data_IF_374186521712
#
_entry.id   IF_374186521712
#
_cell.length_a   1.000
_cell.length_b   1.000
_cell.length_c   1.000
_cell.angle_alpha   90.00
_cell.angle_beta   90.00
_cell.angle_gamma   90.00
#
_symmetry.space_group_name_H-M   'P 1'
#
loop_
_entity.id
_entity.type
_entity.pdbx_description
1 polymer ?
#
# COMPACT_ATOMS: atom_id res chain seq x y z
N UNK A 1 -11.44 3.34 -9.72
CA UNK A 1 -11.06 4.11 -8.48
C UNK A 1 -11.81 5.52 -9.01
N UNK A 2 -12.89 6.41 -8.21
CA UNK A 2 -13.44 7.68 -8.78
C UNK A 2 -12.16 8.82 -8.85
N UNK A 3 -11.49 8.71 -7.68
CA UNK A 3 -10.52 9.41 -7.67
C UNK A 3 -9.12 9.04 -8.39
N UNK A 4 -8.47 9.67 -9.29
CA UNK A 4 -7.04 9.45 -10.33
C UNK A 4 -5.70 8.88 -9.41
N UNK A 5 -6.22 8.60 -8.21
CA UNK A 5 -4.74 8.46 -7.53
C UNK A 5 -4.50 7.06 -7.45
N UNK A 6 -3.21 6.65 -7.24
CA UNK A 6 -2.12 5.35 -7.67
C UNK A 6 -2.69 4.77 -5.93
N UNK A 7 -2.80 3.42 -6.42
CA UNK A 7 -3.13 2.60 -4.86
C UNK A 7 -2.14 3.27 -4.12
N UNK A 8 -0.97 3.38 -4.01
CA UNK A 8 0.38 3.43 -3.34
C UNK A 8 -0.11 4.98 -2.59
N UNK A 9 -0.66 6.40 -3.48
CA UNK A 9 -0.87 7.65 -2.81
C UNK A 9 -2.12 6.98 -2.20
N UNK A 10 -3.20 6.54 -2.26
CA UNK A 10 -4.59 6.43 -1.48
C UNK A 10 -4.10 5.36 -0.39
N UNK A 11 -3.42 4.46 -0.36
CA UNK A 11 -2.97 3.98 0.97
C UNK A 11 -2.27 4.77 1.44
N UNK A 12 -1.35 5.79 1.60
CA UNK A 12 -0.68 6.47 2.11
C UNK A 12 -1.93 7.30 2.93
N UNK A 13 -2.86 8.10 2.13
CA UNK A 13 -3.82 8.88 2.75
C UNK A 13 -4.31 8.13 3.96
N UNK A 14 -4.98 7.15 3.72
CA UNK A 14 -5.59 6.72 4.57
C UNK A 14 -4.82 6.16 5.59
N UNK A 15 -3.50 6.01 5.93
CA UNK A 15 -2.41 6.08 6.69
C UNK A 15 -2.06 7.14 7.40
N UNK A 16 -2.04 7.89 6.77
CA UNK A 16 -1.96 9.63 7.57
C UNK A 16 -2.91 9.86 8.54
N UNK A 17 -2.89 10.19 9.43
CA UNK A 17 -3.69 10.99 10.67
C UNK A 17 -4.08 12.62 10.53
N UNK A 18 -5.22 12.87 9.88
CA UNK A 18 -5.86 14.32 9.48
C UNK A 18 -4.76 15.62 10.25
N UNK A 19 -5.19 15.38 11.97
CA UNK A 19 -4.77 16.29 12.15
C UNK A 19 -2.97 16.42 12.58
N UNK A 20 -2.52 15.11 12.59
CA UNK A 20 -1.44 15.12 12.85
C UNK A 20 0.23 15.43 12.46
N UNK A 21 -0.73 14.65 10.61
CA UNK A 21 0.00 14.43 9.52
C UNK A 21 1.29 13.29 9.95
N UNK A 22 1.11 12.45 10.65
CA UNK A 22 1.52 11.07 10.91
C UNK A 22 1.05 10.01 10.87
N UNK A 23 1.79 8.73 10.46
CA UNK A 23 1.65 7.71 10.43
C UNK A 23 0.80 6.75 11.28
N UNK A 24 -0.24 6.35 11.38
CA UNK A 24 -1.03 5.44 12.04
C UNK A 24 -0.13 4.04 12.28
N UNK A 25 0.72 3.25 11.51
CA UNK A 25 1.58 2.32 11.80
C UNK A 25 2.77 2.01 11.66
N UNK A 26 3.37 1.55 12.40
CA UNK A 26 4.78 0.78 12.36
C UNK A 26 5.02 0.13 11.14
N UNK A 27 4.31 -0.74 10.83
CA UNK A 27 4.35 -1.48 9.93
C UNK A 27 4.13 -0.42 8.19
N UNK A 28 3.84 0.48 8.35
CA UNK A 28 3.49 1.22 7.21
C UNK A 28 4.49 1.50 6.04
N UNK A 29 6.23 1.61 6.31
CA UNK A 29 7.16 0.78 5.15
C UNK A 29 6.91 -0.63 4.61
N UNK A 30 6.64 -1.27 5.49
CA UNK A 30 5.76 -2.83 4.32
C UNK A 30 4.46 -2.97 3.98
N UNK A 31 3.67 -2.43 4.24
CA UNK A 31 2.31 -2.15 3.67
C UNK A 31 2.64 -0.78 2.20
N UNK A 32 3.54 0.10 2.46
CA UNK A 32 4.19 0.64 0.87
C UNK A 32 4.86 -0.36 -0.27
N UNK A 33 5.61 -0.84 0.64
CA UNK A 33 6.34 -1.88 -0.27
C UNK A 33 5.17 -2.76 -1.08
N UNK A 34 5.14 -3.50 -0.34
CA UNK A 34 3.70 -4.77 -0.97
C UNK A 34 3.00 -3.71 -1.90
N UNK A 35 2.21 -2.55 -1.56
CA UNK A 35 1.04 -1.62 -2.70
C UNK A 35 2.29 -1.86 -3.46
N UNK A 36 3.28 -0.81 -3.44
CA UNK A 36 4.21 -0.62 -4.66
C UNK A 36 4.65 -1.51 -5.39
N UNK A 37 5.15 -2.80 -5.34
CA UNK A 37 5.10 -4.02 -5.89
C UNK A 37 3.99 -4.41 -6.97
N UNK A 38 2.76 -4.58 -6.06
CA UNK A 38 1.35 -4.80 -6.76
C UNK A 38 0.95 -3.71 -8.09
N UNK A 39 1.31 -2.35 -7.76
CA UNK A 39 0.88 -1.59 -8.84
C UNK A 39 1.73 -1.98 -10.03
N UNK A 40 3.07 -2.20 -9.85
CA UNK A 40 3.94 -2.72 -10.77
C UNK A 40 4.08 -4.07 -11.32
N UNK A 41 2.84 -4.51 -11.11
CA UNK A 41 2.60 -5.99 -11.68
C UNK A 41 1.53 -6.10 -12.26
N UNK A 42 1.06 -5.06 -12.01
CA UNK A 42 -0.80 -4.74 -12.60
C UNK A 42 -0.46 -4.04 -14.01
N UNK A 43 0.35 -2.61 -13.62
CA UNK A 43 0.86 -2.06 -14.89
C UNK A 43 1.76 -2.83 -16.03
N UNK A 44 2.08 -4.37 -15.54
CA UNK A 44 3.36 -5.27 -16.49
C UNK A 44 4.55 -4.39 -16.23
N UNK A 45 5.20 -3.94 -15.49
CA UNK A 45 5.77 -3.53 -15.29
C UNK A 45 7.58 -4.65 -15.08
N UNK A 46 6.75 -5.09 -13.69
CA UNK A 46 7.36 -5.95 -13.16
C UNK A 46 6.78 -7.59 -13.37
N UNK A 47 7.69 -8.37 -13.94
CA UNK A 47 7.39 -9.89 -14.31
C UNK A 47 7.92 -10.91 -13.16
N UNK A 48 7.85 -12.35 -13.55
CA UNK A 48 8.56 -13.12 -12.93
C UNK A 48 8.88 -14.24 -13.64
N UNK A 49 9.36 -15.25 -13.97
CA UNK A 49 9.74 -16.33 -14.32
C UNK A 49 8.31 -17.18 -14.23
N UNK A 50 8.62 -18.24 -15.15
CA UNK A 50 7.24 -18.88 -14.86
C UNK A 50 7.91 -20.71 -14.18
N UNK A 51 8.27 -20.90 -12.76
CA UNK A 51 8.84 -20.84 -11.70
C UNK A 51 7.62 -21.31 -10.38
N UNK A 52 7.88 -22.51 -9.82
CA UNK A 52 7.44 -22.70 -8.60
C UNK A 52 7.34 -22.05 -7.32
N UNK A 53 8.53 -21.31 -7.54
CA UNK A 53 9.33 -20.10 -6.56
C UNK A 53 9.15 -18.95 -7.61
N UNK A 54 8.28 -18.33 -7.75
CA UNK A 54 8.37 -17.60 -9.01
C UNK A 54 9.52 -16.08 -8.40
N UNK A 55 10.85 -15.51 -9.50
CA UNK A 55 10.94 -14.68 -9.25
C UNK A 55 11.19 -13.35 -10.15
N UNK A 56 11.10 -12.16 -9.70
CA UNK A 56 10.38 -10.87 -9.90
C UNK A 56 11.40 -9.92 -10.26
N UNK A 57 11.70 -9.17 -11.48
CA UNK A 57 12.18 -8.49 -11.84
C UNK A 57 11.21 -7.26 -13.10
N UNK A 58 11.96 -6.02 -12.66
CA UNK A 58 11.20 -5.05 -13.38
C UNK A 58 11.74 -4.91 -15.06
N UNK A 59 11.13 -5.04 -16.22
CA UNK A 59 11.25 -4.90 -17.55
C UNK A 59 12.23 -3.88 -17.56
N UNK A 60 13.49 -4.26 -18.90
CA UNK A 60 14.21 -2.81 -19.19
C UNK A 60 13.68 -1.75 -19.58
N UNK A 61 13.58 -0.64 -20.03
CA UNK A 61 13.11 0.32 -20.45
C UNK A 61 11.78 0.70 -20.40
N UNK A 62 10.76 0.18 -18.89
CA UNK A 62 9.37 0.13 -19.06
C UNK A 62 9.07 1.31 -18.49
N UNK A 63 7.99 2.09 -19.49
CA UNK A 63 7.99 3.53 -18.79
C UNK A 63 7.23 3.53 -17.42
N UNK A 64 7.41 3.96 -16.68
CA UNK A 64 6.56 3.79 -15.51
C UNK A 64 5.77 5.03 -14.66
N UNK A 65 4.51 5.35 -14.98
CA UNK A 65 3.96 6.43 -13.90
C UNK A 65 4.14 6.69 -12.54
N UNK A 66 4.52 7.98 -12.41
CA UNK A 66 5.02 8.58 -10.83
C UNK A 66 5.72 8.53 -10.10
N UNK A 67 6.68 9.11 -9.72
CA UNK A 67 7.96 9.28 -9.15
C UNK A 67 8.25 7.90 -8.24
N UNK A 68 7.15 7.87 -7.40
CA UNK A 68 7.87 6.55 -6.46
C UNK A 68 7.67 5.35 -6.92
N UNK A 69 6.67 4.91 -7.80
CA UNK A 69 7.01 3.65 -8.63
C UNK A 69 8.22 3.81 -9.48
N UNK A 70 8.66 4.70 -9.96
CA UNK A 70 9.51 4.82 -11.18
C UNK A 70 11.13 4.66 -10.38
N UNK A 71 10.93 5.02 -9.03
CA UNK A 71 12.10 5.19 -7.93
C UNK A 71 12.00 3.63 -7.41
N UNK A 72 11.21 2.77 -7.41
CA UNK A 72 11.13 1.25 -7.07
C UNK A 72 11.82 0.57 -8.30
N UNK A 73 11.03 0.79 -9.49
CA UNK A 73 11.53 0.19 -10.38
C UNK A 73 13.57 0.07 -10.96
N UNK A 74 13.62 1.52 -10.72
CA UNK A 74 14.36 1.70 -10.82
C UNK A 74 16.46 1.27 -9.81
N UNK A 75 15.28 0.85 -8.58
CA UNK A 75 16.07 0.36 -7.78
C UNK A 75 16.11 -1.20 -7.62
N UNK A 76 15.22 -2.01 -8.31
CA UNK A 76 15.09 -3.52 -8.23
C UNK A 76 15.68 -3.27 -10.07
N UNK A 77 16.40 -2.67 -10.87
CA UNK A 77 17.01 -2.87 -11.82
C UNK A 77 18.43 -2.26 -11.20
N UNK A 78 18.81 -1.29 -10.65
CA UNK A 78 20.07 -1.50 -10.23
C UNK A 78 20.60 -2.42 -9.66
N UNK A 79 19.78 -2.76 -8.60
CA UNK A 79 20.00 -4.28 -8.23
C UNK A 79 20.55 -5.25 -8.71
N UNK A 80 19.64 -5.64 -9.72
CA UNK A 80 19.90 -6.46 -11.39
C UNK A 80 20.27 -7.84 -11.18
N UNK A 81 19.26 -8.04 -9.81
CA UNK A 81 18.94 -9.48 -9.60
C UNK A 81 17.42 -10.09 -9.41
N UNK A 82 16.95 -11.19 -10.46
CA UNK A 82 15.15 -11.66 -10.44
C UNK A 82 15.35 -12.06 -8.52
N UNK A 83 14.29 -11.73 -7.72
CA UNK A 83 14.18 -12.50 -6.32
C UNK A 83 12.69 -12.50 -6.06
N UNK A 84 12.97 -13.66 -5.29
CA UNK A 84 11.39 -13.78 -4.93
C UNK A 84 10.53 -12.60 -4.38
N UNK A 85 9.54 -12.26 -4.62
CA UNK A 85 8.41 -10.74 -4.17
C UNK A 85 8.61 -10.59 -2.38
N UNK A 86 9.07 -11.60 -1.71
CA UNK A 86 8.76 -11.42 -0.40
C UNK A 86 10.29 -10.33 -0.39
N UNK A 87 11.40 -10.88 -0.62
CA UNK A 87 12.71 -10.19 -0.83
C UNK A 87 13.02 -8.83 -1.08
N UNK A 88 11.98 -8.42 -2.50
CA UNK A 88 11.58 -7.12 -2.49
C UNK A 88 11.20 -6.33 -1.76
N UNK A 89 9.86 -6.75 -1.05
CA UNK A 89 9.18 -6.21 -0.06
C UNK A 89 9.89 -5.80 1.41
N UNK A 90 10.40 -6.76 1.53
CA UNK A 90 11.57 -6.44 2.45
C UNK A 90 13.09 -5.43 2.40
N UNK A 91 13.82 -5.73 1.15
CA UNK A 91 14.43 -4.66 1.00
C UNK A 91 14.01 -3.07 0.88
N UNK A 92 12.83 -3.36 0.04
CA UNK A 92 11.70 -1.78 -0.22
C UNK A 92 11.35 -0.64 1.07
N UNK A 93 10.74 -1.85 2.00
CA UNK A 93 10.66 -1.44 3.42
C UNK A 93 11.18 -1.02 4.18
N UNK A 94 12.34 -0.93 3.81
CA UNK A 94 13.97 -0.37 4.67
C UNK A 94 14.45 0.76 3.71
N UNK A 95 13.49 1.42 2.87
CA UNK A 95 14.01 2.37 2.10
C UNK A 95 13.16 3.42 2.86
N UNK A 96 13.32 3.98 4.37
CA UNK A 96 12.61 5.84 4.33
C UNK A 96 12.27 6.57 3.47
N UNK A 97 13.25 6.65 2.69
CA UNK A 97 13.00 7.48 1.25
C UNK A 97 11.95 7.68 0.56
N UNK A 98 11.59 6.08 0.23
CA UNK A 98 10.20 5.81 -0.44
C UNK A 98 8.96 6.67 0.24
N UNK A 99 8.82 6.73 1.47
CA UNK A 99 7.63 7.37 2.25
C UNK A 99 7.57 8.80 1.90
N UNK A 100 8.46 9.40 1.98
CA UNK A 100 9.16 11.13 1.56
C UNK A 100 8.44 11.27 -0.09
N UNK A 101 9.24 10.25 -1.05
CA UNK A 101 8.85 10.26 -2.26
C UNK A 101 7.46 10.33 -2.61
N UNK A 102 6.81 9.44 -2.21
CA UNK A 102 5.31 9.61 -2.13
C UNK A 102 4.64 10.62 -1.42
N UNK A 103 5.13 10.92 -0.41
CA UNK A 103 4.41 12.30 0.58
C UNK A 103 4.24 13.45 -0.60
N UNK A 104 5.65 13.46 -1.56
CA UNK A 104 5.94 14.59 -1.74
C UNK A 104 5.47 14.73 -3.19
N UNK A 105 4.80 13.75 -4.44
CA UNK A 105 3.19 13.16 -5.37
C UNK A 105 2.06 13.72 -4.53
N UNK A 106 1.54 13.52 -3.40
CA UNK A 106 0.33 13.76 -2.48
C UNK A 106 0.45 15.32 -2.50
N UNK A 107 1.69 15.91 -2.20
CA UNK A 107 1.71 17.79 -2.31
C UNK A 107 1.58 18.25 -3.65
N UNK A 108 2.15 17.49 -4.85
CA UNK A 108 2.34 17.57 -5.74
C UNK A 108 0.71 18.14 -6.53
N UNK A 109 -0.54 16.99 -6.06
CA UNK A 109 -1.35 16.96 -5.80
C UNK A 109 -2.41 17.76 -5.36
N UNK A 110 -1.99 18.31 -4.01
CA UNK A 110 -2.26 19.27 -3.07
C UNK A 110 -3.43 18.55 -2.31
N UNK A 111 -3.45 17.20 -2.00
CA UNK A 111 -3.90 16.45 -1.08
C UNK A 111 -3.70 16.35 0.17
N UNK A 112 -2.20 16.74 0.88
CA UNK A 112 -1.22 17.38 1.55
C UNK A 112 -0.49 18.16 1.30
N UNK A 113 0.36 18.63 2.59
CA UNK A 113 1.49 19.42 2.42
C UNK A 113 2.57 19.22 3.23
N UNK A 114 3.60 19.17 3.09
CA UNK A 114 5.17 19.36 4.24
C UNK A 114 5.42 20.40 5.20
N UNK A 115 5.45 19.69 5.89
CA UNK A 115 5.41 20.57 6.92
C UNK A 115 6.96 20.02 7.99
N UNK A 116 7.95 20.92 8.27
CA UNK A 116 8.95 20.70 8.82
C UNK A 116 9.37 21.09 10.64
N UNK A 117 8.93 20.08 11.34
CA UNK A 117 9.09 20.62 12.49
C UNK A 117 10.53 19.74 13.41
N UNK A 118 10.76 20.33 14.40
CA UNK A 118 12.13 19.34 15.52
C UNK A 118 10.90 19.08 16.48
N UNK A 119 11.29 17.85 17.38
CA UNK A 119 10.51 16.96 18.56
C UNK A 119 12.08 17.65 19.64
N UNK A 120 11.24 18.30 20.45
CA UNK A 120 12.15 18.97 21.73
C UNK A 120 13.35 19.56 21.19
N UNK A 121 13.05 20.44 19.74
CA UNK A 121 13.96 21.37 19.39
C UNK A 121 15.24 20.73 18.63
N UNK A 122 15.34 19.21 18.46
CA UNK A 122 16.29 18.56 18.23
C UNK A 122 16.73 17.86 17.32
N UNK A 123 14.85 16.63 16.85
CA UNK A 123 15.17 15.69 16.52
C UNK A 123 13.97 16.28 15.43
N UNK A 124 14.51 16.44 13.83
CA UNK A 124 13.51 16.62 13.06
C UNK A 124 12.89 15.78 12.44
N UNK A 125 11.31 16.34 12.37
CA UNK A 125 10.10 15.57 11.71
C UNK A 125 9.67 16.34 11.04
N UNK A 126 9.23 15.53 9.79
CA UNK A 126 8.58 15.74 8.50
C UNK A 126 7.14 15.45 9.13
N UNK A 127 5.85 16.52 8.90
CA UNK A 127 4.28 15.94 9.05
C UNK A 127 3.82 16.42 7.46
N UNK A 128 2.90 15.13 7.24
CA UNK A 128 1.89 15.97 5.64
C UNK A 128 0.16 15.81 5.98
N UNK A 129 0.52 17.19 6.82
CA UNK A 129 -1.04 17.05 7.23
C UNK A 129 -2.12 17.62 5.65
N UNK A 130 -3.29 17.46 5.84
CA UNK A 130 -4.27 17.50 4.98
C UNK A 130 -4.89 18.45 4.34
N UNK A 131 -4.18 18.66 3.42
CA UNK A 131 -4.93 20.44 2.78
C UNK A 131 -5.97 19.64 2.48
N UNK A 132 -6.66 19.39 1.89
CA UNK A 132 -7.91 18.54 0.91
C UNK A 132 -8.54 17.31 1.15
N UNK A 133 -9.06 17.37 1.99
CA UNK A 133 -10.00 16.39 3.10
C UNK A 133 -10.81 16.01 2.17
N UNK A 134 -11.45 16.27 0.94
CA UNK A 134 -12.52 15.85 0.37
C UNK A 134 -11.85 14.33 -0.25
N UNK A 135 -10.89 14.65 -0.96
CA UNK A 135 -9.95 12.95 -1.58
C UNK A 135 -10.25 12.20 -0.76
N UNK A 136 -9.78 12.50 0.56
CA UNK A 136 -9.76 11.22 1.43
C UNK A 136 -11.24 10.67 1.63
N UNK A 137 -11.80 11.89 2.12
CA UNK A 137 -13.61 11.77 2.36
C UNK A 137 -13.88 11.30 1.24
N UNK A 138 -13.45 11.63 -0.12
CA UNK A 138 -14.13 10.68 -1.49
C UNK A 138 -13.71 9.21 -1.55
N UNK A 139 -12.59 8.87 -1.04
CA UNK A 139 -12.06 7.31 -0.64
C UNK A 139 -12.54 6.82 -0.12
N UNK A 140 -13.23 6.94 1.38
CA UNK A 140 -13.37 6.56 2.21
C UNK A 140 -15.13 5.97 1.98
N UNK A 141 -15.82 7.24 0.94
CA UNK A 141 -17.55 6.90 1.05
C UNK A 141 -17.02 5.83 -0.28
N UNK A 142 -15.79 5.46 -1.51
CA UNK A 142 -16.08 4.19 -2.05
C UNK A 142 -15.67 3.15 -1.23
N UNK A 143 -14.84 3.42 -0.40
CA UNK A 143 -14.69 2.24 0.30
C UNK A 143 -16.09 1.69 1.56
N UNK A 144 -16.25 2.71 1.45
CA UNK A 144 -18.19 2.32 2.27
C UNK A 144 -18.72 1.57 1.66
N UNK A 145 -18.68 1.71 0.31
CA UNK A 145 -20.25 1.79 -0.64
C UNK A 145 -19.22 0.51 -1.15
N UNK A 146 -18.32 -0.03 -1.68
CA UNK A 146 -17.59 -1.24 -1.81
C UNK A 146 -17.94 -2.35 -0.61
N UNK A 147 -18.42 -1.81 0.35
CA UNK A 147 -18.30 -2.70 1.49
C UNK A 147 -19.81 -3.26 2.21
N UNK A 148 -20.61 -2.50 1.33
CA UNK A 148 -22.32 -2.78 1.24
C UNK A 148 -22.61 -3.88 0.68
N UNK A 149 -22.79 -4.36 1.67
CA UNK A 149 -23.41 -6.17 1.20
C UNK A 149 -24.41 -6.15 0.09
N UNK A 150 -25.00 -5.18 0.02
CA UNK A 150 -26.08 -5.47 -1.04
C UNK A 150 -25.46 -4.84 -2.55
N UNK A 151 -24.25 -4.55 -2.89
CA UNK A 151 -23.37 -4.26 -3.79
C UNK A 151 -23.02 -5.41 -4.14
N UNK A 152 -23.20 -6.09 -5.71
CA UNK A 152 -22.87 -7.39 -5.81
C UNK A 152 -21.03 -7.12 -6.13
N UNK A 153 -20.45 -8.81 -5.41
CA UNK A 153 -18.78 -8.45 -5.37
C UNK A 153 -18.31 -7.95 -6.98
N UNK A 154 -19.25 -8.11 -8.11
CA UNK A 154 -18.91 -8.07 -9.26
C UNK A 154 -19.00 -6.93 -10.07
N UNK A 155 -19.36 -5.78 -9.32
CA UNK A 155 -19.77 -4.37 -9.37
C UNK A 155 -18.75 -3.75 -9.05
N UNK A 156 -17.61 -4.20 -7.97
CA UNK A 156 -16.63 -3.09 -7.04
C UNK A 156 -15.47 -3.11 -7.94
N UNK A 157 -14.84 -1.48 -8.33
CA UNK A 157 -13.61 -1.72 -8.81
C UNK A 157 -13.14 -2.30 -8.63
N UNK A 158 -12.00 -2.62 -9.28
CA UNK A 158 -11.22 -3.50 -8.89
C UNK A 158 -9.84 -3.12 -8.09
N UNK A 159 -9.64 -1.52 -8.47
CA UNK A 159 -8.64 -0.87 -7.82
C UNK A 159 -9.27 -0.60 -5.55
N UNK A 160 -10.54 -0.59 -5.89
CA UNK A 160 -10.87 0.06 -5.00
C UNK A 160 -10.71 -1.18 -3.69
N UNK A 161 -11.29 -2.62 -4.48
CA UNK A 161 -11.24 -3.75 -3.58
C UNK A 161 -9.84 -4.62 -3.66
N UNK A 162 -8.73 -4.07 -3.95
CA UNK A 162 -7.60 -4.27 -3.82
C UNK A 162 -7.08 -3.24 -2.99
N UNK A 163 -7.64 -2.02 -2.68
CA UNK A 163 -6.89 -1.22 -2.17
C UNK A 163 -7.66 -1.95 -0.31
N UNK A 164 -8.62 -1.87 -0.33
CA UNK A 164 -9.48 -2.61 1.17
C UNK A 164 -8.63 -3.60 1.55
N UNK A 165 -8.51 -4.67 0.18
CA UNK A 165 -7.97 -5.91 1.02
C UNK A 165 -6.35 -5.56 1.32
N UNK A 166 -5.34 -4.76 0.48
CA UNK A 166 -4.23 -4.30 1.28
C UNK A 166 -4.11 -3.77 2.33
N UNK A 167 -5.01 -2.62 2.26
CA UNK A 167 -5.37 -1.78 3.65
C UNK A 167 -5.80 -2.43 5.16
N UNK A 168 -6.34 -3.97 5.00
CA UNK A 168 -7.01 -4.37 6.05
C UNK A 168 -5.78 -5.58 6.22
N UNK A 169 -4.70 -6.01 5.13
CA UNK A 169 -3.63 -6.57 5.24
C UNK A 169 -2.75 -5.66 6.18
N UNK A 170 -2.19 -4.51 5.83
CA UNK A 170 -1.82 -3.69 6.77
C UNK A 170 -2.33 -2.99 7.96
N UNK A 171 -3.42 -3.42 8.46
CA UNK A 171 -4.53 -2.80 9.55
C UNK A 171 -4.41 -1.73 9.81
N UNK A 172 -4.68 -1.11 8.22
CA UNK A 172 -4.54 0.37 8.16
C UNK A 172 -6.65 1.07 7.98
N UNK A 173 -7.33 -0.05 7.54
CA UNK A 173 -8.74 -0.13 7.22
C UNK A 173 -9.38 0.09 8.48
N UNK A 174 -9.23 0.06 9.39
CA UNK A 174 -9.70 -0.33 10.99
C UNK A 174 -9.53 1.30 11.13
N UNK A 175 -8.45 1.68 10.79
CA UNK A 175 -8.81 3.57 11.60
C UNK A 175 -8.91 3.81 10.63
N UNK A 176 -9.53 3.84 9.30
CA UNK A 176 -10.56 4.61 8.55
C UNK A 176 -12.21 4.15 8.44
N UNK A 177 -12.63 3.48 9.33
CA UNK A 177 -14.16 2.96 9.69
C UNK A 177 -14.47 3.05 10.67
N UNK A 178 -15.94 3.39 11.26
CA UNK A 178 -16.55 3.50 12.41
C UNK A 178 -16.32 1.71 12.80
N UNK A 179 -16.20 1.62 14.07
CA UNK A 179 -15.68 0.32 14.82
C UNK A 179 -17.00 -0.15 14.39
N UNK A 180 -18.31 -0.46 14.37
CA UNK A 180 -18.99 -0.85 13.99
C UNK A 180 -19.76 -1.47 12.15
N UNK A 181 -19.56 -0.55 11.66
CA UNK A 181 -19.20 -0.65 10.43
C UNK A 181 -17.95 -1.71 9.67
N UNK A 182 -16.78 -1.55 10.92
CA UNK A 182 -15.83 -2.55 10.33
C UNK A 182 -15.96 -3.76 10.90
N UNK A 183 -16.66 -3.93 12.10
CA UNK A 183 -17.04 -5.21 12.39
C UNK A 183 -18.02 -5.87 11.43
N UNK A 184 -18.97 -5.18 11.19
CA UNK A 184 -20.08 -5.80 10.21
C UNK A 184 -19.48 -6.29 8.75
N UNK A 185 -18.42 -5.44 8.33
CA UNK A 185 -17.71 -5.89 7.01
C UNK A 185 -16.66 -7.00 7.26
N UNK A 186 -16.49 -8.06 7.91
CA UNK A 186 -15.58 -8.70 8.39
C UNK A 186 -15.91 -10.22 7.34
N UNK A 187 -17.35 -10.40 7.65
CA UNK A 187 -17.68 -11.17 6.39
C UNK A 187 -17.62 -10.60 4.71
N UNK A 188 -18.06 -9.65 4.62
CA UNK A 188 -18.11 -9.40 3.10
C UNK A 188 -15.92 -8.92 2.69
N UNK A 189 -15.58 -8.36 3.98
CA UNK A 189 -13.85 -8.68 3.65
C UNK A 189 -13.64 -10.27 3.44
N UNK A 190 -13.63 -10.86 3.72
CA UNK A 190 -13.83 -12.63 3.79
C UNK A 190 -14.04 -12.76 2.41
N UNK A 191 -15.33 -12.67 1.97
CA UNK A 191 -15.66 -12.13 0.81
C UNK A 191 -15.05 -12.33 -0.35
N UNK A 192 -14.57 -11.02 -0.24
CA UNK A 192 -13.51 -10.14 -0.77
C UNK A 192 -12.37 -10.93 -1.10
N UNK A 193 -12.04 -11.67 -0.08
CA UNK A 193 -10.57 -12.68 -0.66
C UNK A 193 -10.55 -13.83 -1.29
N UNK A 194 -11.77 -14.19 -0.68
CA UNK A 194 -12.25 -15.78 -1.05
C UNK A 194 -12.90 -15.75 -2.75
N UNK A 195 -13.70 -14.79 -3.20
CA UNK A 195 -14.17 -14.50 -4.60
C UNK A 195 -12.74 -14.37 -5.13
N UNK A 196 -12.52 -15.44 -5.98
CA UNK A 196 -12.55 -14.99 -7.45
C UNK A 196 -13.34 -13.62 -7.83
N UNK A 197 -12.82 -12.43 -7.59
CA UNK A 197 -13.24 -10.80 -7.60
C UNK A 197 -13.30 -10.76 -9.21
N UNK A 198 -11.92 -11.02 -10.31
CA UNK A 198 -11.14 -10.27 -11.14
C UNK A 198 -11.54 -11.42 -12.09
N UNK A 199 -12.40 -10.82 -13.55
CA UNK A 199 -12.18 -11.69 -14.62
C UNK A 199 -11.17 -11.77 -14.90
N UNK A 200 -9.65 -11.25 -14.27
CA UNK A 200 -8.18 -11.75 -14.98
C UNK A 200 -7.35 -12.17 -13.98
N UNK A 201 -6.94 -13.30 -14.23
CA UNK A 201 -6.43 -14.62 -14.04
C UNK A 201 -5.21 -13.68 -13.08
N UNK A 202 -4.52 -13.01 -13.62
CA UNK A 202 -3.35 -12.14 -13.31
C UNK A 202 -3.57 -10.78 -11.91
N UNK A 203 -5.11 -10.67 -11.82
CA UNK A 203 -5.00 -9.76 -10.70
C UNK A 203 -4.91 -10.89 -9.37
N UNK A 204 -5.73 -12.14 -9.32
CA UNK A 204 -5.83 -13.00 -8.73
C UNK A 204 -4.18 -13.49 -8.07
N UNK A 205 -3.30 -13.67 -9.28
CA UNK A 205 -2.45 -13.82 -8.90
C UNK A 205 -1.42 -12.61 -8.36
N UNK A 206 -1.83 -11.45 -8.36
CA UNK A 206 -0.95 -10.20 -7.56
C UNK A 206 -1.40 -10.26 -5.90
N UNK A 207 -2.44 -10.13 -6.15
CA UNK A 207 -3.53 -10.20 -4.16
C UNK A 207 -2.44 -11.43 -4.16
N UNK A 208 -2.51 -12.50 -4.00
CA UNK A 208 -2.30 -13.85 -3.21
C UNK A 208 -0.43 -13.31 -2.95
N UNK A 209 0.13 -12.80 -3.88
CA UNK A 209 1.63 -12.64 -3.82
C UNK A 209 2.02 -11.67 -2.79
N UNK A 210 1.14 -10.38 -3.37
CA UNK A 210 1.62 -9.37 -2.20
C UNK A 210 0.69 -9.38 -0.98
N UNK A 211 -0.36 -9.78 -0.82
CA UNK A 211 -0.66 -10.20 0.26
C UNK A 211 0.28 -11.01 1.75
N UNK A 212 0.53 -12.50 0.78
CA UNK A 212 1.05 -12.84 1.68
C UNK A 212 2.76 -12.16 1.80
N UNK A 213 3.51 -11.57 0.92
CA UNK A 213 4.59 -10.47 1.19
C UNK A 213 3.90 -9.73 2.40
N UNK A 214 3.22 -9.14 2.34
CA UNK A 214 3.05 -7.57 3.62
C UNK A 214 2.92 -8.58 5.16
N UNK A 215 2.29 -9.52 4.62
CA UNK A 215 2.22 -9.92 6.10
C UNK A 215 3.34 -10.44 7.20
N UNK A 216 3.92 -11.15 5.75
CA UNK A 216 4.98 -11.78 6.14
C UNK A 216 5.95 -10.71 6.64
N UNK A 217 6.39 -10.06 5.72
CA UNK A 217 7.02 -8.60 6.40
C UNK A 217 6.91 -7.94 7.42
N UNK A 218 5.68 -8.22 7.73
CA UNK A 218 5.10 -7.43 9.22
C UNK A 218 5.12 -8.41 10.21
N UNK A 219 5.21 -9.83 10.03
CA UNK A 219 5.37 -11.08 11.00
C UNK A 219 6.46 -11.55 11.28
N UNK A 220 7.62 -10.67 10.21
CA UNK A 220 9.22 -11.00 10.71
C UNK A 220 9.64 -9.83 11.66
N UNK A 221 9.03 -8.84 11.14
CA UNK A 221 9.18 -7.20 11.79
C UNK A 221 9.02 -6.84 13.17
N UNK A 222 8.10 -8.49 13.37
CA UNK A 222 7.27 -8.48 15.15
C UNK A 222 8.25 -9.34 15.85
N UNK A 223 8.86 -9.48 14.84
CA UNK A 223 9.96 -11.01 15.39
C UNK A 223 10.76 -10.48 15.73
N UNK A 224 11.21 -9.32 16.33
CA UNK A 224 12.37 -8.92 16.72
C UNK A 224 12.82 -9.68 18.22
N UNK A 225 13.64 -10.49 18.34
CA UNK A 225 14.20 -11.11 19.59
C UNK A 225 14.28 -9.48 20.55
N UNK A 226 13.54 -9.54 21.80
CA UNK A 226 14.21 -8.70 22.36
C UNK A 226 15.83 -9.16 23.33
N UNK A 227 16.38 -8.13 22.32
CA UNK A 227 18.17 -8.03 22.15
C UNK A 227 17.77 -7.87 24.20
N UNK A 228 18.11 -8.57 25.12
CA UNK A 228 18.08 -8.80 26.63
C UNK A 228 19.67 -7.54 26.50
N UNK A 229 19.19 -6.70 27.47
CA UNK A 229 20.23 -5.57 27.65
C UNK A 229 20.92 -6.25 28.74
N UNK A 230 22.39 -6.98 28.55
CA UNK A 230 23.14 -7.06 29.43
C UNK A 230 23.99 -6.14 29.63
#
# INVERSE_FOLDING_TARGET
MKSSLTLSQALMLLALQDEKGTLYSGYFPQALAGVGLTELLLSGVLVSDSGKTPKYTCKPDAIVQGQFLSTIANYMQTDGKARPIKSWAERISQKSKFIKILAQELCEIGAVSEEKSKLFGLIPQTKWPTVNGRIEAGLIEEIKAALNPNLPISQIDDKIGLLIILSEAAGILRHNLDKDLYKSSKTRLKEMKKAEFMNSEAFVKVIKETEAAIISVIVAAAVIPAVTAG
#
